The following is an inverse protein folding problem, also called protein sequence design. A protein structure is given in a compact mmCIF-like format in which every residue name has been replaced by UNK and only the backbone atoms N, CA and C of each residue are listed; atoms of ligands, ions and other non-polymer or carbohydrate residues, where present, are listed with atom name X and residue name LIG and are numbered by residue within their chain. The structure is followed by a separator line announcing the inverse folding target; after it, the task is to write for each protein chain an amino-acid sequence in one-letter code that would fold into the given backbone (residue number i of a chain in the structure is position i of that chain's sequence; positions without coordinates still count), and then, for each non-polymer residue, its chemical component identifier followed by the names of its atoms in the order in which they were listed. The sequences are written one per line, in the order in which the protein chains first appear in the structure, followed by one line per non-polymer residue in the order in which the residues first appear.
data_IF_673278297371
#
_entry.id   IF_673278297371
#
_cell.length_a   1.000
_cell.length_b   1.000
_cell.length_c   1.000
_cell.angle_alpha   90.00
_cell.angle_beta   90.00
_cell.angle_gamma   90.00
#
_symmetry.space_group_name_H-M   'P 1'
#
loop_
_entity.id
_entity.type
_entity.pdbx_description
1 polymer ?
#
# COMPACT_ATOMS: atom_id res chain seq x y z
N UNK A 1 -12.02 -4.26 -14.55
CA UNK A 1 -12.20 -5.58 -13.67
C UNK A 1 -11.75 -5.17 -11.73
N UNK A 2 -10.06 -5.18 -11.61
CA UNK A 2 -9.93 -4.92 -10.39
C UNK A 2 -10.44 -3.87 -9.74
N UNK A 3 -10.70 -2.28 -10.50
CA UNK A 3 -11.33 -1.62 -9.38
C UNK A 3 -12.73 -2.08 -9.11
N UNK A 4 -13.52 -2.15 -10.03
CA UNK A 4 -14.88 -3.09 -10.30
C UNK A 4 -14.84 -4.12 -8.93
N UNK A 5 -13.94 -4.90 -8.76
CA UNK A 5 -13.93 -5.82 -7.44
C UNK A 5 -14.14 -4.95 -6.30
N UNK A 6 -12.94 -4.45 -6.00
CA UNK A 6 -12.99 -3.50 -5.09
C UNK A 6 -13.75 -2.73 -4.57
N UNK A 7 -14.64 -2.07 -5.81
CA UNK A 7 -15.82 -1.35 -5.25
C UNK A 7 -16.71 -2.12 -4.82
N UNK A 8 -17.22 -3.22 -5.68
CA UNK A 8 -17.99 -4.15 -5.27
C UNK A 8 -17.44 -4.37 -3.66
N UNK A 9 -17.08 -4.88 -3.20
CA UNK A 9 -16.26 -5.66 -1.93
C UNK A 9 -16.52 -4.16 -0.65
N UNK A 10 -16.64 -2.96 -1.17
CA UNK A 10 -16.71 -2.00 -0.08
C UNK A 10 -15.80 -1.58 0.51
N UNK A 11 -14.55 -1.30 -0.55
CA UNK A 11 -13.32 -0.42 0.12
C UNK A 11 -13.31 0.46 0.54
N UNK A 12 -12.85 1.31 1.78
CA UNK A 12 -12.87 2.66 2.10
C UNK A 12 -11.68 3.21 1.41
N UNK A 13 -11.16 3.05 0.50
CA UNK A 13 -10.39 3.77 -0.36
C UNK A 13 -9.68 2.93 -1.17
N UNK A 14 -8.86 3.68 -1.70
CA UNK A 14 -8.10 3.07 -3.18
C UNK A 14 -7.06 4.04 -3.28
N UNK A 15 -5.50 3.39 -3.31
CA UNK A 15 -4.45 3.80 -3.77
C UNK A 15 -3.72 3.18 -5.11
N UNK A 16 -2.79 3.68 -5.94
CA UNK A 16 -2.32 3.00 -7.13
C UNK A 16 -1.10 3.74 -7.00
N UNK A 17 -0.11 3.22 -7.84
CA UNK A 17 1.23 3.23 -8.19
C UNK A 17 2.63 2.96 -6.82
N UNK A 18 2.14 1.94 -6.13
CA UNK A 18 2.56 1.61 -4.81
C UNK A 18 3.50 0.52 -5.36
N UNK A 19 4.47 0.04 -4.99
CA UNK A 19 5.32 -1.38 -4.93
C UNK A 19 4.59 -2.39 -5.37
N UNK A 20 3.20 -2.73 -4.90
CA UNK A 20 2.31 -3.99 -5.54
C UNK A 20 1.54 -3.35 -6.72
N UNK A 21 1.99 -1.84 -7.15
CA UNK A 21 1.52 -1.80 -8.60
C UNK A 21 2.93 -1.98 -9.67
N UNK A 22 3.82 -2.38 -9.10
CA UNK A 22 5.24 -2.27 -9.78
C UNK A 22 5.38 -1.06 -10.35
N UNK A 23 5.18 0.07 -9.39
CA UNK A 23 5.66 1.56 -9.79
C UNK A 23 7.07 1.11 -11.13
N UNK A 24 8.03 1.13 -10.41
CA UNK A 24 9.20 0.99 -10.61
C UNK A 24 9.66 0.57 -12.10
N UNK A 25 8.69 -0.23 -12.99
CA UNK A 25 8.72 -0.89 -13.69
C UNK A 25 7.74 -0.07 -15.11
N UNK A 26 7.03 1.03 -14.55
CA UNK A 26 6.52 2.45 -15.59
C UNK A 26 7.41 2.75 -15.98
N UNK A 27 7.11 3.10 -17.46
CA UNK A 27 7.35 4.59 -17.61
C UNK A 27 6.69 5.58 -17.59
N UNK A 28 7.40 6.67 -17.17
CA UNK A 28 6.46 8.27 -17.01
C UNK A 28 5.15 8.57 -17.78
N UNK A 29 5.07 7.81 -19.08
CA UNK A 29 3.58 7.86 -19.67
C UNK A 29 2.85 7.12 -19.16
N UNK A 30 3.13 5.82 -18.90
CA UNK A 30 2.55 4.56 -18.47
C UNK A 30 2.29 5.29 -16.86
N UNK A 31 2.78 5.91 -16.44
CA UNK A 31 1.94 5.94 -14.76
C UNK A 31 1.11 7.07 -14.90
N UNK A 32 1.15 8.17 -15.75
CA UNK A 32 0.41 8.97 -16.60
C UNK A 32 -1.05 8.66 -16.63
N UNK A 33 -1.11 7.42 -17.55
CA UNK A 33 -2.04 6.76 -18.20
C UNK A 33 -2.79 5.89 -17.30
N UNK A 34 -1.76 5.16 -15.60
CA UNK A 34 -2.98 4.70 -15.10
C UNK A 34 -3.10 5.59 -14.26
N UNK A 35 -2.63 6.91 -13.65
CA UNK A 35 -3.78 8.26 -13.52
C UNK A 35 -4.81 8.23 -13.55
N UNK A 36 -4.57 8.59 -14.50
CA UNK A 36 -6.52 8.84 -15.80
C UNK A 36 -7.17 7.99 -15.69
N UNK A 37 -7.02 6.52 -16.33
CA UNK A 37 -8.03 5.25 -15.95
C UNK A 37 -7.85 4.87 -14.59
N UNK A 38 -7.72 4.95 -13.67
CA UNK A 38 -7.50 4.64 -12.02
C UNK A 38 -8.31 5.78 -11.68
N UNK A 39 -8.40 7.27 -12.47
CA UNK A 39 -9.38 7.81 -11.54
C UNK A 39 -10.98 8.19 -11.87
N UNK A 40 -10.42 7.69 -13.26
CA UNK A 40 -12.12 7.24 -14.43
C UNK A 40 -12.81 6.27 -13.75
N UNK A 41 -12.09 5.25 -13.35
CA UNK A 41 -13.08 4.17 -12.70
C UNK A 41 -13.25 4.44 -11.38
N UNK A 42 -12.30 4.70 -10.35
CA UNK A 42 -13.36 5.20 -9.17
C UNK A 42 -14.63 5.82 -9.13
N UNK A 43 -13.76 6.93 -10.42
CA UNK A 43 -15.24 8.11 -10.16
C UNK A 43 -15.77 8.99 -9.06
N UNK A 44 -14.72 8.78 -8.26
CA UNK A 44 -15.04 9.78 -6.63
C UNK A 44 -16.04 8.66 -5.87
N UNK A 45 -16.22 7.33 -6.39
CA UNK A 45 -16.93 6.47 -5.05
C UNK A 45 -16.24 6.11 -4.30
N UNK A 46 -15.01 6.54 -3.96
CA UNK A 46 -13.96 6.00 -2.99
C UNK A 46 -13.16 7.17 -2.55
N UNK A 47 -12.33 7.74 -1.46
CA UNK A 47 -11.05 8.26 -1.53
C UNK A 47 -9.72 7.71 -2.83
N UNK A 48 -9.34 8.43 -3.47
CA UNK A 48 -8.08 8.11 -4.09
C UNK A 48 -6.77 8.54 -4.21
N UNK A 49 -5.75 8.08 -3.63
CA UNK A 49 -4.23 8.09 -3.59
C UNK A 49 -3.39 7.14 -4.70
N UNK A 50 -2.41 8.57 -5.12
CA UNK A 50 -1.64 7.48 -5.74
C UNK A 50 0.13 8.02 -5.44
N UNK A 51 0.71 7.03 -5.75
CA UNK A 51 1.99 6.46 -4.87
C UNK A 51 3.17 7.54 -5.83
N UNK A 52 4.07 8.18 -5.17
CA UNK A 52 4.72 9.23 -6.07
C UNK A 52 6.12 8.58 -6.17
N UNK A 53 7.07 8.32 -7.58
CA UNK A 53 7.76 7.40 -7.80
C UNK A 53 8.91 8.01 -8.61
N UNK A 54 10.04 8.56 -8.11
CA UNK A 54 10.72 8.98 -8.75
C UNK A 54 12.18 9.76 -8.09
N UNK A 55 13.69 9.55 -8.69
CA UNK A 55 14.75 10.06 -8.08
C UNK A 55 15.12 11.29 -8.04
N UNK A 56 14.11 12.54 -7.95
CA UNK A 56 14.31 14.04 -7.78
C UNK A 56 12.85 14.44 -7.44
N UNK A 57 12.83 15.79 -6.64
CA UNK A 57 12.08 16.78 -5.87
C UNK A 57 11.06 16.49 -7.85
N UNK A 58 11.77 17.56 -8.65
CA UNK A 58 10.83 17.78 -9.91
C UNK A 58 9.92 16.45 -10.26
N UNK A 59 10.32 15.77 -10.41
CA UNK A 59 9.68 14.42 -11.53
C UNK A 59 8.88 13.76 -10.20
N UNK A 60 9.12 13.76 -8.78
CA UNK A 60 7.81 13.34 -7.85
C UNK A 60 7.12 14.57 -8.11
N UNK A 61 7.12 16.26 -8.33
CA UNK A 61 6.90 17.29 -8.03
C UNK A 61 5.33 17.23 -9.62
N UNK A 62 6.19 17.20 -10.73
CA UNK A 62 5.38 16.65 -11.85
C UNK A 62 4.11 15.33 -11.74
N UNK A 63 4.53 14.28 -11.22
CA UNK A 63 3.37 13.40 -10.98
C UNK A 63 2.31 13.50 -9.82
N UNK A 64 2.58 14.45 -8.68
CA UNK A 64 1.88 15.79 -7.94
C UNK A 64 0.65 15.82 -8.78
N UNK A 65 1.16 16.95 -9.83
CA UNK A 65 0.59 17.90 -10.59
C UNK A 65 -0.63 17.21 -11.76
N UNK A 66 -0.12 15.96 -11.68
CA UNK A 66 -1.08 14.98 -12.66
C UNK A 66 -1.91 14.42 -11.52
N UNK A 67 -1.79 13.74 -10.35
CA UNK A 67 -2.54 13.50 -9.64
C UNK A 67 -3.81 14.67 -8.81
N UNK A 68 -3.33 15.63 -8.88
CA UNK A 68 -4.28 16.55 -8.74
C UNK A 68 -4.92 17.06 -9.81
N UNK A 69 -4.72 17.48 -10.88
CA UNK A 69 -5.11 17.17 -12.19
C UNK A 69 -6.73 15.86 -12.42
N UNK A 70 -6.02 14.82 -11.88
CA UNK A 70 -6.79 13.76 -12.22
C UNK A 70 -7.80 13.83 -10.29
N UNK A 71 -7.76 14.57 -10.02
CA UNK A 71 -8.65 14.71 -8.63
C UNK A 71 -8.39 13.91 -7.38
N UNK A 72 -7.14 13.53 -7.24
CA UNK A 72 -6.88 12.55 -6.31
C UNK A 72 -7.35 13.51 -4.93
N UNK A 73 -7.28 12.89 -3.76
CA UNK A 73 -8.00 13.45 -2.63
C UNK A 73 -6.44 13.24 -1.71
N UNK A 74 -5.55 13.03 -1.83
CA UNK A 74 -4.02 12.45 -1.25
C UNK A 74 -3.40 11.71 -2.33
N UNK A 75 -1.66 12.05 -1.82
CA UNK A 75 -0.67 11.59 -2.20
C UNK A 75 0.38 11.14 -1.21
N UNK A 76 1.18 9.81 -2.29
CA UNK A 76 1.86 8.47 -0.75
C UNK A 76 2.98 9.55 -1.68
N UNK A 77 4.35 9.51 -0.65
CA UNK A 77 5.98 10.16 -1.52
C UNK A 77 6.19 8.90 -1.18
N UNK A 78 7.25 8.26 -1.88
CA UNK A 78 8.28 7.27 -1.86
C UNK A 78 10.27 8.16 -1.68
N UNK A 79 10.68 7.86 -0.86
CA UNK A 79 11.92 7.70 -1.11
C UNK A 79 12.59 7.73 -2.67
N UNK A 80 14.02 8.98 -3.05
CA UNK A 80 14.33 8.11 -3.69
C UNK A 80 15.11 6.83 -3.75
N UNK A 81 15.14 5.91 -4.95
CA UNK A 81 15.57 4.64 -4.91
C UNK A 81 16.62 4.79 -5.28
N UNK A 82 17.85 5.42 -5.60
CA UNK A 82 18.86 5.80 -5.69
C UNK A 82 19.69 6.38 -4.54
N UNK A 83 21.09 5.92 -4.53
CA UNK A 83 21.72 6.70 -2.95
C UNK A 83 21.23 6.52 -1.78
N UNK A 84 21.80 6.42 -0.31
CA UNK A 84 21.92 6.63 0.57
C UNK A 84 22.14 7.69 1.44
N UNK A 85 20.56 8.54 1.84
CA UNK A 85 21.16 9.62 2.17
C UNK A 85 20.94 9.80 3.90
N UNK A 86 21.26 10.82 4.67
CA UNK A 86 20.72 10.80 6.18
C UNK A 86 19.13 11.25 5.94
N UNK A 87 18.90 11.39 7.35
CA UNK A 87 17.50 11.55 7.39
C UNK A 87 17.70 13.38 7.59
N UNK A 88 17.83 13.93 7.35
CA UNK A 88 18.02 15.29 7.38
C UNK A 88 17.58 15.68 5.75
N UNK A 89 18.48 14.55 4.84
CA UNK A 89 18.01 14.61 3.38
C UNK A 89 16.60 14.20 3.12
N UNK A 90 16.53 13.74 3.49
CA UNK A 90 15.08 12.78 3.22
C UNK A 90 13.81 13.58 3.72
N UNK A 91 14.13 14.50 5.15
CA UNK A 91 13.29 15.80 5.42
C UNK A 91 13.23 16.13 4.36
N UNK A 92 13.79 17.13 4.38
CA UNK A 92 14.40 17.75 2.83
C UNK A 92 13.53 17.40 1.58
N UNK A 93 13.49 16.27 1.22
CA UNK A 93 13.48 16.10 -0.06
C UNK A 93 11.78 15.60 -0.11
N UNK A 94 11.50 15.05 0.86
CA UNK A 94 10.12 15.26 0.86
C UNK A 94 9.28 16.41 1.37
N UNK A 95 9.83 17.57 2.17
CA UNK A 95 9.11 18.60 2.20
C UNK A 95 9.04 19.78 1.41
N UNK A 96 10.09 19.91 0.36
CA UNK A 96 10.18 20.58 -0.92
C UNK A 96 9.10 19.78 -1.53
N UNK A 97 8.55 18.36 -1.62
CA UNK A 97 7.69 17.81 -2.52
C UNK A 97 6.75 18.26 -2.14
N UNK A 98 6.09 18.21 -0.68
CA UNK A 98 4.85 18.32 0.27
C UNK A 98 4.23 20.20 -0.16
N UNK A 99 5.54 20.68 0.08
CA UNK A 99 5.40 22.16 -0.67
C UNK A 99 4.88 22.88 -1.36
N UNK A 100 4.94 21.63 -2.48
CA UNK A 100 4.43 21.89 -4.02
C UNK A 100 2.83 21.21 -4.30
N UNK A 101 2.56 21.22 -3.31
CA UNK A 101 1.18 20.69 -3.43
C UNK A 101 0.11 20.78 -2.23
N UNK A 102 -1.12 21.39 -2.59
CA UNK A 102 -1.96 21.74 -1.53
C UNK A 102 -3.12 20.25 -1.10
N UNK A 103 -2.93 18.99 -1.53
CA UNK A 103 -3.11 17.86 -1.03
C UNK A 103 -2.55 17.15 0.08
N UNK A 104 -3.46 16.57 1.38
CA UNK A 104 -2.74 15.57 2.15
C UNK A 104 -1.95 14.79 1.44
N UNK A 105 -0.65 14.84 2.24
CA UNK A 105 0.95 14.00 1.94
C UNK A 105 0.89 13.00 2.84
N UNK A 106 1.04 11.73 2.57
CA UNK A 106 1.79 10.37 3.59
C UNK A 106 2.69 10.39 2.71
N UNK A 107 4.06 9.90 3.23
CA UNK A 107 5.47 9.02 2.88
C UNK A 107 5.09 8.00 3.59
N UNK A 108 5.56 7.41 2.21
CA UNK A 108 5.53 5.33 2.91
C UNK A 108 7.41 5.30 3.12
N UNK A 109 7.61 4.54 4.20
CA UNK A 109 8.06 3.91 5.41
C UNK A 109 8.01 2.88 5.22
N UNK A 110 8.94 2.07 4.19
CA UNK A 110 9.17 0.72 4.00
C UNK A 110 10.82 -0.01 4.05
N UNK A 111 11.40 0.20 5.47
CA UNK A 111 12.89 0.45 5.03
C UNK A 111 13.14 -1.04 4.80
N UNK A 112 12.78 -2.30 5.09
CA UNK A 112 12.72 -3.78 5.09
C UNK A 112 12.36 -3.80 3.52
N UNK A 113 11.67 -3.14 2.49
CA UNK A 113 11.23 -3.05 1.52
C UNK A 113 12.07 -2.17 0.40
N UNK A 114 12.58 -1.48 0.77
CA UNK A 114 13.28 -0.41 0.12
C UNK A 114 14.66 -0.04 0.39
N UNK A 115 15.48 -0.96 1.72
CA UNK A 115 16.62 -0.74 1.83
C UNK A 115 16.59 0.65 2.46
N UNK A 116 16.04 1.76 2.66
CA UNK A 116 16.11 2.98 3.45
C UNK A 116 14.46 3.67 3.96
N UNK A 117 14.47 4.41 4.82
CA UNK A 117 13.79 4.99 5.68
C UNK A 117 13.91 6.25 6.68
N UNK A 118 12.81 6.22 7.83
CA UNK A 118 12.94 7.36 8.24
C UNK A 118 12.56 6.76 10.33
N UNK A 119 13.40 7.13 11.00
CA UNK A 119 13.25 6.46 12.28
C UNK A 119 12.32 7.02 13.15
N UNK A 120 11.36 6.58 14.06
CA UNK A 120 10.23 7.41 14.44
C UNK A 120 10.59 8.93 14.93
N UNK A 121 11.68 8.90 15.38
CA UNK A 121 12.20 10.99 15.72
C UNK A 121 12.22 11.68 14.44
N UNK A 122 12.67 11.08 13.68
CA UNK A 122 12.96 11.84 12.13
C UNK A 122 11.34 11.91 11.54
N UNK A 123 10.47 11.02 11.51
CA UNK A 123 9.10 11.26 11.22
C UNK A 123 8.32 11.91 11.87
N UNK A 124 8.63 12.42 13.47
CA UNK A 124 8.06 13.73 14.26
C UNK A 124 8.67 14.37 13.66
N UNK A 125 9.65 14.47 13.54
CA UNK A 125 10.55 15.90 13.03
C UNK A 125 10.37 16.56 11.56
N UNK A 126 10.27 15.55 10.74
CA UNK A 126 9.45 15.85 8.98
C UNK A 126 8.12 16.49 9.68
N UNK A 127 7.09 16.08 10.06
CA UNK A 127 5.57 16.27 10.12
C UNK A 127 5.57 17.51 10.87
N UNK A 128 6.24 17.71 12.05
CA UNK A 128 6.38 19.08 12.86
C UNK A 128 6.89 20.15 12.10
N UNK A 129 7.70 20.07 10.61
CA UNK A 129 8.78 21.04 10.06
C UNK A 129 7.30 20.99 8.30
N UNK A 130 6.11 20.02 8.46
CA UNK A 130 5.61 19.95 7.51
C UNK A 130 4.03 19.47 7.55
N UNK A 131 3.48 20.00 8.02
CA UNK A 131 1.85 20.07 8.69
C UNK A 131 1.34 19.29 8.00
N UNK A 132 1.52 19.30 6.61
CA UNK A 132 0.40 18.82 4.92
C UNK A 132 1.10 17.28 4.94
N UNK A 133 2.41 16.93 5.36
CA UNK A 133 2.56 15.17 5.72
C UNK A 133 1.40 15.05 7.16
N UNK A 134 0.69 14.41 6.83
CA UNK A 134 -0.39 13.78 7.72
C UNK A 134 -1.18 12.47 7.87
N UNK A 135 -0.02 11.74 6.85
CA UNK A 135 -0.62 10.10 7.26
C UNK A 135 0.90 9.58 7.23
N UNK A 136 1.08 8.44 7.39
CA UNK A 136 2.34 7.40 7.59
C UNK A 136 1.58 6.16 6.51
N UNK A 137 2.58 5.72 5.72
CA UNK A 137 2.22 4.28 5.06
C UNK A 137 3.39 3.58 5.60
N UNK A 138 3.56 3.00 6.91
CA UNK A 138 4.25 2.60 7.79
C UNK A 138 3.68 1.21 6.93
N UNK A 139 4.84 -0.07 6.87
CA UNK A 139 5.36 -1.02 6.46
C UNK A 139 6.64 -1.82 6.95
N UNK A 140 6.56 -1.68 8.49
CA UNK A 140 7.06 -2.54 9.29
C UNK A 140 6.35 -3.36 10.16
N UNK A 141 7.37 -4.35 11.23
CA UNK A 141 6.19 -5.04 12.37
C UNK A 141 5.55 -4.27 13.29
N UNK A 142 4.60 -4.96 13.82
CA UNK A 142 3.55 -4.01 14.56
C UNK A 142 4.14 -3.41 15.92
N UNK A 143 5.12 -4.12 16.31
CA UNK A 143 6.15 -3.29 17.50
C UNK A 143 6.46 -1.88 16.80
N UNK A 144 6.92 -1.82 16.02
CA UNK A 144 7.78 -1.06 15.29
C UNK A 144 6.92 0.39 15.16
N UNK A 145 5.46 -0.27 14.75
CA UNK A 145 4.38 0.72 14.35
C UNK A 145 3.87 1.34 15.53
N UNK A 146 3.72 0.65 16.75
CA UNK A 146 2.87 1.12 17.56
C UNK A 146 3.99 2.16 18.56
N UNK A 147 5.27 1.48 18.72
CA UNK A 147 6.34 2.49 18.88
C UNK A 147 6.48 4.02 17.61
N UNK A 148 6.38 4.11 16.44
CA UNK A 148 6.01 5.84 15.78
C UNK A 148 4.62 5.59 16.27
N UNK A 149 3.58 5.49 16.47
CA UNK A 149 2.22 5.48 16.72
C UNK A 149 2.71 6.49 18.08
N UNK A 150 3.62 6.06 19.25
CA UNK A 150 3.35 6.30 20.76
C UNK A 150 4.65 7.67 20.39
N UNK A 151 5.62 7.60 19.45
CA UNK A 151 6.58 8.62 19.19
C UNK A 151 5.97 9.82 19.01
N UNK A 152 4.82 9.72 18.01
CA UNK A 152 3.86 10.93 17.26
C UNK A 152 2.58 11.18 18.37
N UNK A 153 2.44 10.74 19.40
CA UNK A 153 1.34 10.95 20.91
C UNK A 153 0.35 10.52 19.88
N UNK A 154 0.28 9.53 18.47
CA UNK A 154 -1.10 9.41 18.22
C UNK A 154 -1.88 10.44 16.98
N UNK A 155 -1.04 11.55 16.92
CA UNK A 155 -1.65 12.68 16.03
C UNK A 155 -1.13 12.16 14.83
N UNK A 156 -0.32 11.33 14.49
CA UNK A 156 -0.27 11.21 12.97
C UNK A 156 -0.57 9.65 12.79
N UNK A 157 -2.00 10.16 11.78
CA UNK A 157 -2.62 9.04 11.55
C UNK A 157 -1.31 7.74 10.81
N UNK A 158 -1.24 6.21 10.95
CA UNK A 158 -0.21 5.23 10.56
C UNK A 158 -1.72 4.31 9.52
N UNK A 159 -0.99 4.07 8.61
CA UNK A 159 -1.62 2.48 7.37
C UNK A 159 -0.66 1.97 7.46
N UNK A 160 -0.51 0.43 7.65
CA UNK A 160 0.16 -0.61 7.61
C UNK A 160 0.05 -1.11 6.19
N UNK A 161 0.75 -1.83 5.40
CA UNK A 161 0.85 -2.48 4.16
C UNK A 161 1.30 -3.86 4.22
N UNK A 162 2.28 -4.26 4.39
CA UNK A 162 3.07 -5.78 3.86
C UNK A 162 2.24 -7.16 3.88
N UNK A 163 0.97 -6.65 2.91
CA UNK A 163 -0.15 -7.42 2.27
C UNK A 163 -0.60 -8.05 3.42
N UNK A 164 -0.87 -7.38 4.85
CA UNK A 164 -1.49 -7.31 5.79
C UNK A 164 -1.21 -8.77 6.76
N UNK A 165 0.45 -9.00 6.83
CA UNK A 165 1.66 -9.73 8.06
C UNK A 165 0.67 -8.90 9.00
N UNK A 166 0.15 -9.35 10.38
CA UNK A 166 0.14 -8.90 11.79
C UNK A 166 -1.16 -7.89 11.28
N UNK A 167 -1.65 -8.49 10.67
CA UNK A 167 -3.06 -7.45 10.28
C UNK A 167 -3.87 -6.84 11.58
N UNK A 168 -4.13 -7.93 12.73
CA UNK A 168 -4.47 -7.99 13.81
C UNK A 168 -3.88 -6.67 14.65
N UNK A 169 -2.64 -7.08 15.12
CA UNK A 169 -1.69 -6.59 15.85
C UNK A 169 -1.48 -5.67 15.50
N UNK A 170 -1.47 -5.00 13.61
CA UNK A 170 -1.47 -3.43 13.32
C UNK A 170 -3.03 -2.61 14.22
N UNK A 171 -4.10 -3.19 13.77
CA UNK A 171 -5.01 -2.68 14.38
C UNK A 171 -4.87 -2.50 16.21
N UNK A 172 -4.34 -3.59 16.47
CA UNK A 172 -4.72 -3.23 17.99
C UNK A 172 -3.37 -2.29 18.55
N UNK A 173 -2.15 -2.09 17.62
CA UNK A 173 -1.32 -1.00 17.67
C UNK A 173 -2.01 0.27 17.45
N UNK A 174 -3.24 0.98 16.95
CA UNK A 174 -3.79 2.16 16.57
C UNK A 174 -3.73 2.27 14.96
N UNK A 175 -2.82 1.19 13.97
CA UNK A 175 -2.91 1.80 12.58
C UNK A 175 -4.65 2.05 12.51
N UNK A 176 -5.04 3.41 11.68
CA UNK A 176 -6.02 3.49 11.24
C UNK A 176 -6.75 3.06 10.45
N UNK A 177 -6.02 1.61 9.27
CA UNK A 177 -6.30 1.30 8.38
C UNK A 177 -4.91 0.71 7.90
N UNK A 178 -5.42 -0.39 7.27
CA UNK A 178 -4.37 -1.06 5.88
C UNK A 178 -4.82 -0.66 4.28
N UNK A 179 -2.84 -0.39 3.97
CA UNK A 179 -3.01 -0.37 2.20
C UNK A 179 -2.50 -2.09 1.82
N UNK A 180 -3.48 -2.42 1.25
CA UNK A 180 -3.18 -3.82 0.61
C UNK A 180 -3.50 -4.14 -0.84
N UNK A 181 -2.79 -5.19 -1.03
CA UNK A 181 -2.84 -5.63 -2.57
C UNK A 181 -3.94 -6.57 -2.52
N UNK A 182 -4.72 -6.63 -3.87
CA UNK A 182 -6.56 -7.03 -3.79
C UNK A 182 -6.39 -8.76 -3.75
N UNK A 183 -5.21 -9.75 -3.76
CA UNK A 183 -5.23 -10.77 -3.26
C UNK A 183 -5.97 -11.53 -2.52
N UNK A 184 -6.03 -10.77 -1.13
CA UNK A 184 -6.98 -11.08 -0.24
C UNK A 184 -7.67 -10.26 0.33
N UNK A 185 -8.16 -8.96 -0.50
CA UNK A 185 -8.62 -8.04 0.33
C UNK A 185 -9.96 -8.06 1.01
N UNK A 186 -10.79 -8.93 0.64
CA UNK A 186 -11.96 -9.44 1.50
C UNK A 186 -12.43 -9.97 2.74
N UNK A 187 -11.12 -10.70 2.62
CA UNK A 187 -10.80 -11.29 4.26
C UNK A 187 -9.98 -10.03 5.08
N UNK A 188 -9.32 -9.27 4.43
CA UNK A 188 -8.76 -8.33 5.38
C UNK A 188 -10.15 -7.38 5.71
N UNK A 189 -10.85 -6.49 4.47
CA UNK A 189 -11.99 -5.80 5.33
C UNK A 189 -13.15 -7.10 6.06
N UNK A 190 -13.16 -8.15 6.37
CA UNK A 190 -13.98 -8.56 6.89
C UNK A 190 -13.38 -8.61 8.68
N UNK A 191 -11.99 -8.84 8.92
CA UNK A 191 -11.38 -8.55 9.54
C UNK A 191 -11.28 -6.95 10.18
N UNK A 192 -11.23 -6.36 9.49
CA UNK A 192 -10.87 -4.38 9.67
C UNK A 192 -12.48 -4.43 10.11
N UNK A 193 -13.78 -4.94 9.39
CA UNK A 193 -14.48 -4.33 9.76
C UNK A 193 -15.00 -5.05 11.22
N UNK A 194 -15.16 -6.17 11.71
CA UNK A 194 -15.17 -6.93 12.94
C UNK A 194 -14.79 -5.85 14.08
N UNK A 195 -13.45 -5.70 13.77
CA UNK A 195 -12.62 -5.05 14.58
C UNK A 195 -13.15 -3.70 15.33
N UNK A 196 -13.81 -3.09 14.15
CA UNK A 196 -14.46 -1.78 13.71
C UNK A 196 -15.61 -1.72 15.07
N UNK A 197 -16.16 -2.73 14.72
CA UNK A 197 -17.26 -3.18 15.71
C UNK A 197 -17.11 -4.15 17.11
N UNK A 198 -15.87 -3.63 17.46
CA UNK A 198 -15.47 -4.20 18.87
C UNK A 198 -15.15 -5.67 18.78
N UNK A 199 -15.18 -6.58 17.85
CA UNK A 199 -15.61 -7.97 17.86
C UNK A 199 -13.92 -8.53 17.59
N UNK A 200 -13.35 -8.25 18.66
CA UNK A 200 -11.83 -8.43 18.40
C UNK A 200 -11.43 -10.34 18.27
N UNK A 201 -12.12 -11.09 18.78
CA UNK A 201 -12.51 -12.12 18.87
C UNK A 201 -12.62 -12.59 17.03
N UNK A 202 -13.74 -12.40 16.73
CA UNK A 202 -13.99 -12.86 15.70
C UNK A 202 -13.19 -12.18 14.39
N UNK A 203 -12.82 -10.65 14.46
CA UNK A 203 -11.49 -10.59 13.86
C UNK A 203 -10.32 -11.23 13.68
N UNK A 204 -10.07 -11.95 14.59
CA UNK A 204 -8.59 -12.70 14.65
C UNK A 204 -9.19 -14.43 13.46
N UNK A 205 -10.41 -14.61 13.87
CA UNK A 205 -10.55 -15.59 13.43
C UNK A 205 -10.54 -15.01 11.95
N UNK A 206 -11.40 -14.32 11.28
CA UNK A 206 -11.48 -13.85 9.87
C UNK A 206 -9.89 -13.68 9.24
N UNK A 207 -9.27 -13.35 9.95
CA UNK A 207 -7.33 -13.35 9.69
C UNK A 207 -7.36 -14.59 9.40
N UNK A 208 -7.55 -15.71 10.67
CA UNK A 208 -6.62 -16.73 10.72
C UNK A 208 -6.98 -17.55 9.26
N UNK A 209 -8.35 -17.23 8.45
CA UNK A 209 -8.11 -18.11 7.47
C UNK A 209 -7.90 -17.67 6.43
N UNK A 210 -6.95 -16.63 6.07
CA UNK A 210 -6.20 -16.06 4.87
C UNK A 210 -4.82 -16.21 5.64
N UNK A 211 -4.43 -15.70 6.91
CA UNK A 211 -3.21 -15.78 7.18
C UNK A 211 -1.84 -17.08 6.55
N UNK A 212 -2.70 -18.09 5.95
CA UNK A 212 -1.11 -19.09 5.56
C UNK A 212 -1.17 -18.31 3.87
N UNK A 213 -1.86 -18.15 3.35
CA UNK A 213 -2.21 -17.56 1.83
C UNK A 213 -0.78 -15.98 1.90
N UNK A 214 -1.56 -15.58 3.12
CA UNK A 214 -0.72 -13.81 3.05
C UNK A 214 0.55 -14.22 3.38
N UNK A 215 0.85 -15.42 4.33
CA UNK A 215 2.19 -15.78 4.63
C UNK A 215 3.29 -16.39 3.41
N UNK A 216 2.76 -16.72 2.44
CA UNK A 216 3.17 -17.66 1.57
C UNK A 216 3.71 -16.71 0.30
N UNK A 217 2.61 -15.56 -0.09
CA UNK A 217 2.77 -14.62 -0.47
C UNK A 217 3.49 -13.40 -0.10
N UNK A 218 3.84 -13.34 0.81
CA UNK A 218 4.59 -12.24 1.84
C UNK A 218 6.26 -11.98 2.28
N UNK A 219 6.86 -13.83 1.26
CA UNK A 219 8.24 -13.83 1.75
C UNK A 219 9.33 -13.16 0.83
N UNK A 220 8.52 -12.04 0.21
CA UNK A 220 9.19 -10.65 -0.54
C UNK A 220 8.00 -9.68 -1.53
N UNK A 221 8.62 -8.68 -1.84
CA UNK A 221 7.80 -8.00 -2.96
C UNK A 221 7.72 -8.72 -4.18
N UNK A 222 8.30 -9.49 -4.24
CA UNK A 222 9.09 -9.99 -5.72
C UNK A 222 7.66 -11.57 -5.55
N UNK A 223 7.57 -12.46 -4.63
CA UNK A 223 6.91 -13.15 -4.30
C UNK A 223 5.42 -12.57 -4.23
N UNK A 224 5.03 -11.69 -3.46
CA UNK A 224 3.48 -11.00 -3.80
C UNK A 224 3.32 -10.45 -5.46
N UNK A 225 4.48 -9.61 -6.11
CA UNK A 225 4.23 -9.99 -7.55
C UNK A 225 3.83 -11.15 -8.34
N UNK A 226 4.90 -12.34 -8.01
CA UNK A 226 4.55 -13.07 -8.56
C UNK A 226 3.21 -14.33 -8.40
N UNK A 227 3.19 -14.18 -7.21
CA UNK A 227 2.09 -15.52 -6.61
C UNK A 227 0.47 -14.48 -6.03
N UNK A 228 0.95 -13.63 -5.49
CA UNK A 228 -0.69 -13.07 -4.94
C UNK A 228 -1.25 -12.42 -6.36
N UNK A 229 -0.53 -12.00 -7.19
CA UNK A 229 -1.47 -11.70 -8.66
C UNK A 229 -1.89 -13.09 -8.82
N UNK A 230 -1.16 -13.56 -9.03
CA UNK A 230 -1.94 -15.24 -9.50
C UNK A 230 -3.36 -15.78 -8.85
N UNK A 231 -3.13 -15.46 -7.40
CA UNK A 231 -4.00 -15.60 -6.51
C UNK A 231 -5.52 -14.75 -7.41
N UNK A 232 -5.57 -13.45 -6.82
CA UNK A 232 -6.08 -12.51 -7.47
C UNK A 232 -6.53 -13.03 -8.86
N UNK A 233 -5.97 -13.36 -9.94
CA UNK A 233 -6.34 -13.73 -11.57
C UNK A 233 -7.26 -14.81 -10.97
N UNK A 234 -6.72 -15.88 -10.05
CA UNK A 234 -7.25 -17.27 -10.39
C UNK A 234 -8.75 -17.05 -9.87
N UNK A 235 -8.61 -15.67 -8.25
CA UNK A 235 -9.93 -15.42 -8.02
C UNK A 235 -11.01 -15.00 -8.96
N UNK A 236 -10.29 -14.22 -9.72
CA UNK A 236 -11.30 -13.18 -9.89
C UNK A 236 -11.48 -13.38 -11.51
N UNK A 237 -11.31 -14.44 -11.94
CA UNK A 237 -11.34 -15.33 -13.89
C UNK A 237 -10.29 -14.39 -14.63
N UNK A 238 -9.50 -13.50 -14.14
CA UNK A 238 -8.37 -12.28 -15.01
C UNK A 238 -6.73 -13.36 -15.23
N UNK A 239 -6.56 -13.26 -16.34
CA UNK A 239 -5.50 -13.38 -17.14
C UNK A 239 -3.71 -12.66 -16.35
N UNK A 240 -3.33 -13.06 -15.80
CA UNK A 240 -1.99 -12.08 -15.44
C UNK A 240 -1.16 -12.33 -16.23
N UNK A 241 -0.20 -11.34 -16.18
CA UNK A 241 0.71 -11.08 -17.40
C UNK A 241 2.07 -10.30 -16.24
N UNK A 242 3.03 -11.05 -16.79
CA UNK A 242 4.02 -10.52 -15.89
C UNK A 242 4.71 -9.36 -16.80
N UNK A 243 5.49 -8.41 -16.04
CA UNK A 243 6.18 -7.24 -16.76
C UNK A 243 7.79 -7.46 -16.13
N UNK A 244 8.25 -7.35 -16.81
CA UNK A 244 10.04 -8.02 -16.86
C UNK A 244 10.46 -6.48 -16.34
N UNK A 245 11.67 -6.57 -15.25
CA UNK A 245 12.22 -7.85 -14.45
C UNK A 245 10.98 -8.37 -14.16
N UNK A 246 11.17 -9.49 -13.93
CA UNK A 246 9.87 -10.42 -12.70
C UNK A 246 10.27 -11.83 -12.55
N UNK A 247 9.70 -12.35 -11.38
CA UNK A 247 10.05 -13.50 -10.40
C UNK A 247 9.33 -14.45 -11.18
N UNK A 248 10.17 -15.59 -12.17
CA UNK A 248 8.97 -16.71 -12.51
C UNK A 248 8.17 -17.42 -11.56
N UNK A 249 7.32 -18.30 -12.01
CA UNK A 249 6.57 -19.36 -10.77
C UNK A 249 7.40 -20.49 -10.77
N UNK A 250 7.76 -21.05 -9.95
CA UNK A 250 8.02 -22.94 -10.32
C UNK A 250 6.47 -23.26 -10.06
N UNK A 251 6.43 -24.70 -10.76
CA UNK A 251 5.45 -25.30 -10.88
C UNK A 251 4.65 -25.76 -9.61
N UNK A 252 5.45 -25.88 -8.08
CA UNK A 252 5.09 -26.02 -7.24
C UNK A 252 4.46 -24.84 -6.11
N UNK A 253 5.30 -23.46 -6.72
CA UNK A 253 4.59 -22.21 -6.33
C UNK A 253 3.09 -21.96 -7.60
N UNK A 254 2.63 -22.40 -8.45
CA UNK A 254 1.86 -22.58 -8.85
C UNK A 254 0.69 -23.40 -8.83
N UNK A 255 1.23 -24.50 -8.08
CA UNK A 255 0.28 -25.59 -7.48
C UNK A 255 -0.86 -24.78 -5.43
N UNK A 256 0.68 -24.20 -5.19
CA UNK A 256 0.08 -23.66 -3.98
C UNK A 256 -0.96 -22.30 -4.13
N UNK A 257 -0.87 -21.40 -5.90
CA UNK A 257 -1.46 -20.58 -5.77
C UNK A 257 -3.08 -21.04 -5.94
N UNK A 258 -3.04 -22.09 -6.81
CA UNK A 258 -4.61 -22.99 -6.66
C UNK A 258 -4.71 -23.14 -5.74
N UNK A 259 -4.19 -24.04 -4.95
CA UNK A 259 -4.81 -24.35 -3.35
C UNK A 259 -5.14 -23.51 -2.69
N UNK A 260 -5.04 -21.91 -2.44
CA UNK A 260 -5.22 -20.99 -2.11
C UNK A 260 -6.25 -20.18 -2.54
N UNK A 261 -6.21 -20.15 -3.53
CA UNK A 261 -7.40 -19.54 -4.70
C UNK A 261 -8.50 -20.65 -4.42
N UNK A 262 -8.54 -21.87 -4.56
CA UNK A 262 -9.57 -22.46 -4.30
C UNK A 262 -9.67 -22.24 -3.01
N UNK A 263 -9.52 -22.05 -1.76
CA UNK A 263 -9.80 -22.13 -0.58
C UNK A 263 -10.42 -21.01 -0.17
N UNK A 264 -9.82 -19.62 -0.80
CA UNK A 264 -10.47 -18.35 -0.63
C UNK A 264 -11.73 -18.01 -1.19
N UNK A 265 -11.92 -19.08 -2.37
CA UNK A 265 -13.16 -18.73 -3.13
C UNK A 265 -12.87 -17.58 -4.20
N UNK A 266 -13.89 -17.65 -5.07
CA UNK A 266 -13.75 -16.21 -5.86
C UNK A 266 -14.62 -15.40 -4.92
N UNK A 267 -14.05 -13.76 -5.35
CA UNK A 267 -14.71 -12.72 -5.15
C UNK A 267 -16.18 -12.33 -5.05
N UNK A 268 -17.06 -12.47 -3.91
CA UNK A 268 -18.45 -12.04 -3.62
C UNK A 268 -18.12 -11.14 -4.69
N UNK A 269 -19.71 -11.26 -5.78
CA UNK A 269 -20.25 -10.15 -6.52
C UNK A 269 -20.89 -8.90 -5.69
#
# INVERSE_FOLDING_TARGET
RQTEIRLGLGVRGMAALGLATEVSKLSLAERRTVIDWVAEDVAGKVPLAFTMFGGSVAEQVEQVRAAEAAKADWVILQPPMVGSFGAAEYIRFFGRIAEATSLPVAIQNAPAYMGRGLSSEDIRELVRQHPNICLIKGEGPATDIQQLISVTEGRLPVMNGRGGLELADNLRAGCVGLLLAPDTIDYALRAYSRFLAGDAEGAEEAYREVLPAIVFIMQSIESLLCYGKRIFGARAGIEIHDRSPAQRPSAFGLELVKRYAEQLGPYAA
#
